data_IF_520840102792
#
_entry.id   IF_520840102792
#
_cell.length_a   1.000
_cell.length_b   1.000
_cell.length_c   1.000
_cell.angle_alpha   90.00
_cell.angle_beta   90.00
_cell.angle_gamma   90.00
#
_symmetry.space_group_name_H-M   'P 1'
#
loop_
_entity.id
_entity.type
_entity.pdbx_description
1 polymer ?
#
# COMPACT_ATOMS: atom_id res chain seq x y z
N UNK A 1 3.28 0.85 -2.72
CA UNK A 1 5.35 1.12 -2.22
C UNK A 1 4.96 1.20 -0.89
N UNK A 2 5.66 0.70 -0.12
CA UNK A 2 6.23 1.41 1.13
C UNK A 2 7.86 1.75 0.94
N UNK A 3 7.84 3.11 2.06
CA UNK A 3 9.49 3.73 2.02
C UNK A 3 10.68 2.56 1.71
N UNK A 4 10.34 1.02 2.27
CA UNK A 4 11.30 0.35 1.94
C UNK A 4 11.23 -1.03 0.60
N UNK A 5 10.36 -0.42 -0.31
CA UNK A 5 10.01 -1.05 -1.42
C UNK A 5 10.65 -0.18 -2.77
N UNK A 6 12.12 -0.70 -3.01
CA UNK A 6 12.12 -0.28 -4.71
C UNK A 6 11.72 -0.67 -5.56
N UNK A 7 11.76 0.38 -6.53
CA UNK A 7 10.76 0.54 -7.48
C UNK A 7 10.51 -0.57 -8.78
N UNK A 8 9.74 -1.34 -8.79
CA UNK A 8 9.61 -2.38 -9.75
C UNK A 8 10.32 -3.50 -9.73
N UNK A 9 10.77 -3.74 -8.69
CA UNK A 9 11.24 -5.01 -8.22
C UNK A 9 10.95 -5.63 -6.69
N UNK A 10 10.11 -4.20 -6.14
CA UNK A 10 9.33 -5.05 -4.87
C UNK A 10 7.98 -5.37 -4.52
N UNK A 11 7.66 -5.72 -3.61
CA UNK A 11 6.08 -5.60 -3.59
C UNK A 11 5.08 -4.44 -3.93
N UNK A 12 4.06 -5.01 -4.37
CA UNK A 12 3.13 -3.71 -4.06
C UNK A 12 2.19 -3.94 -2.90
N UNK A 13 1.59 -2.74 -2.63
CA UNK A 13 0.88 -3.02 -1.67
C UNK A 13 -0.46 -1.86 -2.32
N UNK A 14 -1.95 -3.32 -1.85
CA UNK A 14 -3.35 -3.04 -1.86
C UNK A 14 -4.12 -2.24 -1.15
N UNK A 15 -4.31 -1.57 -1.42
CA UNK A 15 -5.41 -0.49 -0.87
C UNK A 15 -6.89 -0.64 -1.00
N UNK A 16 -8.01 -1.14 -0.40
CA UNK A 16 -9.21 -1.07 -0.81
C UNK A 16 -10.29 0.35 -1.07
N UNK A 17 -10.42 0.45 -1.85
CA UNK A 17 -10.80 2.14 -2.41
C UNK A 17 -12.49 2.53 -1.40
N UNK A 18 -12.98 1.16 -0.93
CA UNK A 18 -13.95 2.05 -0.29
C UNK A 18 -13.78 2.72 0.63
N UNK A 19 -14.36 3.67 1.16
CA UNK A 19 -14.40 4.41 2.24
C UNK A 19 -13.18 5.14 2.07
N UNK A 20 -12.08 5.02 1.02
CA UNK A 20 -10.57 5.85 1.18
C UNK A 20 -10.82 6.56 -0.54
N UNK A 21 -9.98 7.73 -0.12
CA UNK A 21 -9.47 8.24 -1.35
C UNK A 21 -8.16 8.43 -1.09
N UNK A 22 -7.18 8.32 -2.42
CA UNK A 22 -5.71 8.46 -2.30
C UNK A 22 -5.53 9.44 -3.10
N UNK A 23 -4.22 10.25 -3.69
CA UNK A 23 -4.08 10.90 -4.79
C UNK A 23 -2.83 10.42 -4.69
N UNK A 24 -2.65 10.07 -6.31
CA UNK A 24 -1.25 10.01 -6.57
C UNK A 24 -0.36 10.67 -6.42
N UNK A 25 1.26 10.49 -5.83
CA UNK A 25 2.20 11.61 -5.38
C UNK A 25 2.19 11.70 -4.25
N UNK A 26 0.53 11.70 -3.28
CA UNK A 26 0.89 12.21 -2.12
C UNK A 26 1.30 11.04 -0.99
N UNK A 27 2.42 11.24 0.35
CA UNK A 27 2.26 10.03 1.37
C UNK A 27 1.03 9.56 2.21
N UNK A 28 0.34 8.82 2.16
CA UNK A 28 -0.09 8.00 3.29
C UNK A 28 0.25 7.24 4.24
N UNK A 29 -0.18 7.16 5.33
CA UNK A 29 -0.31 6.45 6.77
C UNK A 29 -1.07 5.11 6.59
N UNK A 30 -0.59 4.13 5.97
CA UNK A 30 -0.84 2.91 5.79
C UNK A 30 -0.90 1.58 7.02
N UNK A 31 -1.68 1.29 7.95
CA UNK A 31 -1.47 -0.51 8.44
C UNK A 31 -1.73 -1.68 7.63
N UNK A 32 -0.94 -2.39 7.37
CA UNK A 32 -0.33 -3.69 6.82
C UNK A 32 -1.69 -4.74 7.73
N UNK A 33 -2.79 -5.10 7.02
CA UNK A 33 -3.50 -6.22 7.70
C UNK A 33 -3.68 -7.58 6.58
N UNK A 34 -2.70 -7.92 6.11
CA UNK A 34 -2.79 -9.07 5.31
C UNK A 34 -1.25 -9.12 4.39
N UNK A 35 -0.30 -10.01 4.21
CA UNK A 35 0.73 -10.33 3.71
C UNK A 35 0.38 -11.44 2.58
N UNK A 36 0.52 -11.57 1.36
CA UNK A 36 0.95 -12.64 0.77
C UNK A 36 2.40 -12.68 -0.39
N UNK A 37 2.18 -13.62 -0.93
CA UNK A 37 3.86 -13.60 -1.61
C UNK A 37 4.35 -12.84 -2.30
N UNK A 38 3.43 -11.61 -3.17
CA UNK A 38 3.96 -10.78 -3.82
C UNK A 38 3.38 -9.32 -3.91
N UNK A 39 2.51 -9.51 -2.54
CA UNK A 39 1.73 -8.33 -2.48
C UNK A 39 1.62 -7.77 -0.53
N UNK A 40 1.21 -6.86 -0.36
CA UNK A 40 0.84 -6.65 1.40
C UNK A 40 -0.65 -5.66 0.53
N UNK A 41 -1.69 -6.16 1.90
CA UNK A 41 -2.87 -5.46 1.74
C UNK A 41 -2.77 -4.92 3.10
N UNK A 42 -3.36 -3.47 2.97
CA UNK A 42 -3.81 -2.13 4.52
C UNK A 42 -4.86 -1.69 3.80
N UNK A 43 -4.69 -0.93 5.24
CA UNK A 43 -5.65 0.20 5.07
C UNK A 43 -5.59 1.41 5.70
N UNK A 44 -5.69 2.79 5.85
CA UNK A 44 -5.49 4.35 5.73
C UNK A 44 -5.73 4.77 7.37
N UNK A 45 -5.08 4.85 7.81
CA UNK A 45 -5.40 5.95 9.34
C UNK A 45 -5.16 6.65 9.19
#
# INVERSE_FOLDING_TARGET
>A
RTEHDSPEVDNEVLIPTEGTYLRIGDFAQVRITEAREHELVGEVV
#
